data_IF_463304828020
#
_entry.id   IF_463304828020
#
_cell.length_a   1.000
_cell.length_b   1.000
_cell.length_c   1.000
_cell.angle_alpha   90.00
_cell.angle_beta   90.00
_cell.angle_gamma   90.00
#
_symmetry.space_group_name_H-M   'P 1'
#
loop_
_entity.id
_entity.type
_entity.pdbx_description
1 polymer ?
#
# COMPACT_ATOMS: atom_id res chain seq x y z
N UNK A 1 15.37 19.55 -0.56
CA UNK A 1 15.13 18.80 -0.29
C UNK A 1 14.23 18.41 -1.56
N UNK A 2 13.99 16.83 -2.07
CA UNK A 2 13.37 16.37 -2.60
C UNK A 2 11.56 17.03 -2.36
N UNK A 3 11.76 16.75 -0.99
CA UNK A 3 10.05 17.01 -0.51
C UNK A 3 8.90 16.15 -0.59
N UNK A 4 9.33 14.74 -0.76
CA UNK A 4 8.25 13.61 -1.08
C UNK A 4 7.25 13.51 -0.88
N UNK A 5 6.37 14.51 0.31
CA UNK A 5 5.10 14.71 1.02
C UNK A 5 4.84 16.00 0.13
N UNK A 6 4.99 16.90 -0.61
CA UNK A 6 4.64 18.15 -1.13
C UNK A 6 5.10 18.24 -2.89
N UNK A 7 5.90 17.14 -3.22
CA UNK A 7 6.76 17.40 -4.62
C UNK A 7 5.75 16.80 -5.86
N UNK A 8 5.08 17.51 -6.64
CA UNK A 8 4.14 16.51 -7.81
C UNK A 8 5.14 15.34 -8.29
N UNK A 9 6.14 15.43 -8.78
CA UNK A 9 6.76 14.42 -9.33
C UNK A 9 6.90 12.73 -8.73
N UNK A 10 6.41 13.08 -7.24
CA UNK A 10 6.69 11.89 -6.74
C UNK A 10 5.47 11.02 -7.08
N UNK A 11 3.97 11.45 -7.52
CA UNK A 11 2.87 10.86 -7.72
C UNK A 11 3.21 10.51 -9.15
N UNK A 12 3.72 11.67 -10.27
CA UNK A 12 3.51 11.39 -11.47
C UNK A 12 4.50 10.63 -11.87
N UNK A 13 6.18 10.32 -11.35
CA UNK A 13 6.79 8.59 -11.41
C UNK A 13 5.88 7.58 -11.42
N UNK A 14 5.29 7.55 -10.67
CA UNK A 14 4.39 6.34 -10.39
C UNK A 14 3.22 6.17 -11.37
N UNK A 15 2.56 7.58 -11.96
CA UNK A 15 1.51 7.45 -12.51
C UNK A 15 2.19 6.94 -14.26
N UNK A 16 3.09 7.52 -14.75
CA UNK A 16 3.61 7.67 -15.93
C UNK A 16 4.32 6.00 -16.17
N UNK A 17 5.21 5.37 -14.70
CA UNK A 17 5.57 4.04 -15.05
C UNK A 17 4.83 2.84 -14.45
N UNK A 18 4.72 3.01 -12.96
CA UNK A 18 4.81 1.69 -12.30
C UNK A 18 3.14 1.41 -12.40
N UNK A 19 2.07 2.66 -12.59
CA UNK A 19 0.84 1.92 -12.54
C UNK A 19 0.61 1.52 -14.26
N UNK A 20 1.28 2.07 -15.45
CA UNK A 20 1.20 1.15 -16.45
C UNK A 20 1.27 -0.17 -16.61
N UNK A 21 2.49 -0.24 -15.86
CA UNK A 21 3.54 -1.87 -15.72
C UNK A 21 2.22 -2.82 -14.82
N UNK A 22 1.80 -2.18 -13.90
CA UNK A 22 0.36 -3.13 -13.30
C UNK A 22 -0.52 -3.26 -14.16
N UNK A 23 -0.79 -2.52 -15.04
CA UNK A 23 -2.14 -2.21 -15.74
C UNK A 23 -1.90 -3.67 -17.41
N UNK A 24 -0.79 -3.25 -17.70
CA UNK A 24 -0.10 -4.16 -18.66
C UNK A 24 -0.24 -5.51 -18.23
N UNK A 25 0.68 -5.90 -17.31
CA UNK A 25 0.71 -7.57 -16.58
C UNK A 25 -0.30 -7.86 -16.24
N UNK A 26 -1.45 -7.06 -16.13
CA UNK A 26 -2.73 -7.52 -15.75
C UNK A 26 -3.38 -8.01 -16.71
N UNK A 27 -3.53 -7.81 -18.08
CA UNK A 27 -4.46 -7.34 -19.38
C UNK A 27 -5.50 -6.31 -18.85
N UNK A 28 -5.17 -5.51 -18.44
CA UNK A 28 -5.89 -4.15 -18.14
C UNK A 28 -6.67 -4.36 -16.99
N UNK A 29 -6.90 -5.65 -16.23
CA UNK A 29 -7.73 -6.06 -15.00
C UNK A 29 -7.45 -6.27 -13.89
N UNK A 30 -7.81 -4.84 -13.03
CA UNK A 30 -7.56 -4.49 -11.94
C UNK A 30 -8.82 -3.99 -11.41
N UNK A 31 -9.41 -4.81 -10.12
CA UNK A 31 -10.53 -4.30 -9.70
C UNK A 31 -10.41 -3.81 -8.32
N UNK A 32 -9.31 -3.75 -7.68
CA UNK A 32 -9.21 -3.44 -6.32
C UNK A 32 -7.24 -3.09 -6.45
N UNK A 33 -7.18 -1.68 -6.08
CA UNK A 33 -5.52 -1.57 -5.87
C UNK A 33 -5.38 -1.16 -4.24
N UNK A 34 -4.20 -2.05 -3.73
CA UNK A 34 -4.18 -2.13 -2.32
C UNK A 34 -2.34 -0.81 -1.91
N UNK A 35 -2.49 -0.52 -1.39
CA UNK A 35 -1.18 -0.11 -0.97
C UNK A 35 -0.69 1.09 0.49
N UNK A 36 -0.11 0.72 1.19
CA UNK A 36 0.08 1.58 2.10
C UNK A 36 0.87 2.85 2.07
N UNK A 37 0.10 3.64 3.15
CA UNK A 37 0.33 4.92 2.79
C UNK A 37 1.55 5.46 3.63
N UNK A 38 2.53 5.97 2.93
CA UNK A 38 3.99 6.68 3.13
C UNK A 38 3.58 8.34 2.94
N UNK A 39 4.40 8.78 2.04
CA UNK A 39 4.27 9.53 1.34
C UNK A 39 3.16 9.75 0.66
N UNK A 40 2.59 8.70 -0.01
CA UNK A 40 1.27 8.83 -0.76
C UNK A 40 1.31 8.77 -2.26
N UNK A 41 3.21 9.31 -2.52
CA UNK A 41 3.17 8.95 -4.28
C UNK A 41 2.69 7.77 -4.61
N UNK A 42 3.03 6.83 -4.49
CA UNK A 42 2.64 5.44 -4.51
C UNK A 42 1.13 4.93 -4.75
N UNK A 43 0.57 5.66 -4.05
CA UNK A 43 -0.98 5.69 -3.82
C UNK A 43 -1.71 6.15 -4.80
N UNK A 44 -1.26 7.58 -4.82
CA UNK A 44 -1.84 8.91 -5.90
C UNK A 44 -1.99 8.30 -7.02
N UNK A 45 -0.52 8.19 -7.29
CA UNK A 45 0.06 8.05 -9.01
C UNK A 45 -0.90 6.80 -9.71
N UNK A 46 -0.63 5.41 -8.92
CA UNK A 46 -1.22 4.35 -9.57
C UNK A 46 -2.73 4.23 -9.24
N UNK A 47 -3.67 5.10 -8.38
CA UNK A 47 -4.61 4.78 -8.46
C UNK A 47 -5.18 5.75 -9.43
N UNK A 48 -4.70 7.40 -9.60
CA UNK A 48 -5.39 8.01 -10.28
C UNK A 48 -5.28 7.40 -11.96
N UNK A 49 -4.09 7.03 -12.48
CA UNK A 49 -3.82 5.92 -13.81
C UNK A 49 -4.91 5.17 -13.88
N UNK A 50 -4.97 4.06 -12.95
CA UNK A 50 -6.34 2.72 -12.57
C UNK A 50 -7.64 3.29 -12.33
N UNK A 51 -7.68 4.67 -11.77
CA UNK A 51 -9.09 4.54 -11.68
C UNK A 51 -9.83 5.54 -13.53
N UNK A 52 -8.99 6.42 -14.00
CA UNK A 52 -9.07 6.86 -15.19
C UNK A 52 -9.23 5.59 -16.57
N UNK A 53 -8.74 4.23 -16.21
CA UNK A 53 -8.80 2.87 -17.11
C UNK A 53 -10.17 2.70 -16.70
N UNK A 54 -10.71 2.51 -15.10
CA UNK A 54 -11.59 1.97 -14.57
C UNK A 54 -11.98 2.68 -13.20
N UNK A 55 -13.26 2.97 -13.77
CA UNK A 55 -13.58 4.27 -12.64
C UNK A 55 -14.35 3.26 -11.58
N UNK A 56 -14.57 2.09 -11.81
CA UNK A 56 -15.28 1.69 -10.79
C UNK A 56 -14.01 0.45 -10.03
N UNK A 57 -12.83 0.72 -10.31
CA UNK A 57 -11.57 0.55 -9.17
C UNK A 57 -11.95 1.01 -8.07
N UNK A 58 -11.61 -0.07 -6.78
CA UNK A 58 -11.46 0.30 -5.74
C UNK A 58 -10.17 0.55 -4.90
N UNK A 59 -9.86 1.73 -4.71
CA UNK A 59 -8.92 2.14 -3.99
C UNK A 59 -8.58 1.67 -2.29
N UNK A 60 -7.70 0.82 -1.76
CA UNK A 60 -7.18 0.88 -0.46
C UNK A 60 -6.23 0.86 0.45
N UNK A 61 -6.20 2.01 1.24
CA UNK A 61 -4.99 2.52 1.85
C UNK A 61 -4.72 1.95 2.75
N UNK A 62 -3.95 1.76 3.28
CA UNK A 62 -3.34 0.51 4.23
C UNK A 62 -2.73 1.40 5.41
N UNK A 63 -3.06 2.02 6.37
CA UNK A 63 -2.02 2.49 7.60
C UNK A 63 -2.33 1.57 9.12
N UNK A 64 -0.76 1.70 9.59
CA UNK A 64 -0.97 0.95 11.22
C UNK A 64 -1.99 1.23 12.00
N UNK A 65 -2.54 0.57 12.31
CA UNK A 65 -3.80 0.47 13.37
C UNK A 65 -3.14 1.70 14.44
N UNK A 66 -2.14 1.88 14.77
CA UNK A 66 -1.71 2.65 15.91
C UNK A 66 -1.30 4.54 15.53
N UNK A 67 -2.28 3.89 14.36
CA UNK A 67 -1.56 5.71 13.59
C UNK A 67 -2.45 5.33 12.10
N UNK A 68 -3.65 5.98 12.25
CA UNK A 68 -4.41 6.00 11.32
C UNK A 68 -4.82 7.43 10.88
N UNK A 69 -4.19 8.39 9.66
CA UNK A 69 -3.89 9.88 9.79
C UNK A 69 -5.69 9.93 9.08
N UNK A 70 -5.84 9.20 8.26
CA UNK A 70 -7.07 9.05 7.02
C UNK A 70 -8.56 8.38 8.10
N UNK A 71 -8.52 8.13 9.26
CA UNK A 71 -9.44 7.77 10.47
C UNK A 71 -9.59 8.84 11.14
N UNK A 72 -8.40 9.67 11.60
CA UNK A 72 -8.53 10.76 12.67
C UNK A 72 -7.89 10.48 13.66
N UNK A 73 -6.95 9.26 13.96
CA UNK A 73 -6.16 8.96 14.91
C UNK A 73 -5.27 9.79 15.34
N UNK A 74 -4.74 9.77 16.07
CA UNK A 74 -3.54 10.62 16.88
C UNK A 74 -2.11 10.24 17.06
N UNK A 75 -1.10 10.77 16.32
CA UNK A 75 -0.17 9.71 16.47
C UNK A 75 0.54 8.89 17.46
N UNK A 76 0.63 8.00 16.48
CA UNK A 76 1.05 6.37 17.88
C UNK A 76 2.54 5.96 17.12
N UNK A 77 3.18 4.94 18.24
CA UNK A 77 4.31 4.17 17.86
C UNK A 77 4.02 2.68 17.03
N UNK A 78 4.46 2.51 16.17
CA UNK A 78 4.43 1.04 15.07
C UNK A 78 5.47 0.80 14.53
N UNK A 79 5.98 0.10 14.53
CA UNK A 79 7.34 -1.21 14.05
C UNK A 79 6.86 -1.21 12.25
N UNK A 80 5.78 -1.17 11.17
CA UNK A 80 6.01 -0.75 10.34
C UNK A 80 6.66 0.13 9.47
N UNK A 81 8.10 -0.40 9.71
CA UNK A 81 8.48 0.79 8.84
C UNK A 81 8.11 1.38 7.14
N UNK A 82 8.38 2.60 6.46
CA UNK A 82 7.92 3.14 5.38
C UNK A 82 6.60 3.78 5.11
N UNK A 83 5.42 3.16 5.98
CA UNK A 83 4.37 4.04 6.09
C UNK A 83 3.54 4.42 7.02
N UNK A 84 2.75 4.92 7.41
CA UNK A 84 1.86 5.71 9.10
C UNK A 84 2.60 6.96 9.56
N UNK A 85 3.25 7.45 8.86
CA UNK A 85 3.72 8.98 8.81
C UNK A 85 2.78 9.86 9.93
N UNK A 86 1.32 9.74 10.30
CA UNK A 86 0.85 10.20 11.32
C UNK A 86 -0.02 11.89 10.35
N UNK A 87 0.50 11.94 9.44
CA UNK A 87 -0.26 13.05 8.70
C UNK A 87 -0.94 12.58 7.48
N UNK A 88 -1.90 13.54 6.38
CA UNK A 88 -1.72 13.18 5.30
C UNK A 88 -1.13 14.02 4.52
N UNK A 89 -0.56 13.84 3.26
CA UNK A 89 0.86 14.22 2.47
C UNK A 89 0.18 14.94 1.26
N UNK A 90 0.40 16.18 1.61
CA UNK A 90 -0.42 17.12 0.00
C UNK A 90 -0.43 16.42 -1.10
N UNK A 91 0.54 15.37 -1.55
CA UNK A 91 0.31 14.83 -2.94
C UNK A 91 -0.92 13.87 -3.10
N UNK A 92 -1.40 13.82 -2.25
CA UNK A 92 -2.74 12.49 -1.83
C UNK A 92 -3.71 13.64 -1.54
N UNK A 93 -4.58 13.35 -3.23
CA UNK A 93 -6.11 13.16 -2.67
C UNK A 93 -6.88 12.22 -2.25
N UNK A 94 -7.28 12.71 -1.30
CA UNK A 94 -8.04 11.84 -0.41
C UNK A 94 -9.44 11.25 -0.57
N UNK A 95 -9.98 11.88 -1.97
CA UNK A 95 -11.20 11.47 -2.53
C UNK A 95 -11.04 10.42 -3.31
N UNK A 96 -9.51 9.56 -3.84
CA UNK A 96 -9.33 8.65 -4.51
C UNK A 96 -9.65 7.26 -3.86
N UNK A 97 -9.72 7.39 -2.50
CA UNK A 97 -9.45 6.54 -1.51
C UNK A 97 -11.07 5.95 -0.85
N UNK A 98 -10.92 4.75 -1.27
CA UNK A 98 -12.41 4.21 -1.13
C UNK A 98 -12.66 3.33 0.21
N UNK A 99 -11.44 2.52 0.41
CA UNK A 99 -11.44 1.64 1.79
C UNK A 99 -10.07 2.07 2.43
N UNK A 100 -10.28 2.07 3.61
CA UNK A 100 -8.88 2.52 4.84
C UNK A 100 -9.00 1.16 5.48
N UNK A 101 -7.99 0.13 5.32
CA UNK A 101 -7.67 -1.12 5.92
C UNK A 101 -6.70 -0.53 7.02
N UNK A 102 -6.40 -0.91 8.57
CA UNK A 102 -5.63 -0.81 9.80
C UNK A 102 -5.01 -2.17 9.92
N UNK A 103 -4.06 -1.79 10.10
CA UNK A 103 -3.04 -3.51 10.34
C UNK A 103 -2.05 -2.85 11.46
N UNK A 104 -1.99 -4.52 12.32
CA UNK A 104 -1.39 -4.52 13.87
C UNK A 104 0.21 -4.70 12.92
N UNK A 105 1.22 -4.23 13.88
CA UNK A 105 2.30 -5.00 13.77
C UNK A 105 2.83 -5.76 14.04
N UNK A 106 1.64 -6.44 14.34
CA UNK A 106 1.89 -8.36 14.34
C UNK A 106 1.65 -9.07 13.08
N UNK A 107 0.14 -8.58 12.30
CA UNK A 107 -0.27 -8.75 11.25
C UNK A 107 0.53 -8.39 10.29
N UNK A 108 1.01 -7.78 10.08
CA UNK A 108 1.71 -7.11 9.17
C UNK A 108 3.76 -7.95 9.19
N UNK A 109 3.92 -8.33 10.21
CA UNK A 109 5.05 -9.10 10.44
C UNK A 109 5.12 -10.77 10.16
N UNK A 110 3.61 -11.13 10.59
CA UNK A 110 3.65 -12.53 10.78
C UNK A 110 3.11 -12.71 8.72
N UNK A 111 2.50 -11.92 8.38
CA UNK A 111 2.16 -11.68 7.21
C UNK A 111 3.61 -12.26 6.13
N UNK A 112 4.51 -10.91 6.39
CA UNK A 112 6.17 -10.94 5.77
C UNK A 112 6.37 -12.19 6.20
N UNK A 113 6.81 -13.09 7.43
CA UNK A 113 7.09 -14.24 7.39
C UNK A 113 6.88 -15.43 6.68
N UNK A 114 5.34 -15.11 6.60
CA UNK A 114 4.71 -16.26 6.04
C UNK A 114 4.54 -16.26 4.15
N UNK A 115 5.24 -14.55 3.47
CA UNK A 115 5.25 -14.89 2.31
C UNK A 115 6.79 -15.32 2.10
N UNK A 116 7.58 -15.56 3.22
CA UNK A 116 9.39 -15.44 2.74
C UNK A 116 8.80 -17.21 3.05
N UNK A 117 8.20 -17.80 3.96
CA UNK A 117 8.43 -19.34 3.78
C UNK A 117 7.30 -19.92 2.82
N UNK A 118 6.02 -19.21 2.44
CA UNK A 118 5.56 -20.47 1.57
C UNK A 118 5.49 -19.81 0.19
N UNK A 119 5.81 -18.23 -0.29
CA UNK A 119 6.14 -17.82 -1.56
C UNK A 119 7.21 -17.98 -1.70
N UNK A 120 7.94 -18.01 -0.74
CA UNK A 120 9.96 -17.62 -1.46
C UNK A 120 9.81 -16.13 -1.35
N UNK A 121 9.00 -15.14 -1.23
CA UNK A 121 9.08 -13.62 -1.19
C UNK A 121 9.44 -13.24 -0.39
N UNK A 122 11.38 -12.44 -0.42
CA UNK A 122 11.52 -12.58 0.85
C UNK A 122 11.33 -10.56 0.43
N UNK A 123 10.18 -10.20 1.36
CA UNK A 123 9.88 -8.68 1.48
C UNK A 123 10.14 -7.97 2.41
N UNK A 124 9.82 -6.42 2.16
CA UNK A 124 9.85 -5.73 4.23
C UNK A 124 8.58 -5.54 4.85
N UNK A 125 8.49 -5.41 6.22
CA UNK A 125 6.94 -5.38 6.60
C UNK A 125 6.12 -4.59 6.03
N UNK A 126 5.97 -3.96 5.21
CA UNK A 126 5.10 -3.08 4.70
C UNK A 126 4.31 -4.29 3.70
N UNK A 127 5.17 -4.08 2.71
CA UNK A 127 4.76 -5.42 1.70
C UNK A 127 3.98 -6.34 2.12
N UNK A 128 4.17 -7.57 3.97
CA UNK A 128 3.09 -7.78 4.83
C UNK A 128 2.10 -6.90 4.79
N UNK A 129 2.19 -5.82 5.43
CA UNK A 129 0.98 -5.15 5.68
C UNK A 129 -0.18 -4.58 4.16
N UNK A 130 0.47 -4.75 3.50
CA UNK A 130 -0.19 -4.52 1.94
C UNK A 130 -0.72 -5.88 1.88
N UNK A 131 0.04 -7.22 1.54
CA UNK A 131 -0.72 -8.67 1.44
C UNK A 131 -1.88 -8.84 2.72
N UNK A 132 -1.60 -8.67 3.87
CA UNK A 132 -2.24 -8.57 5.01
C UNK A 132 -3.96 -8.09 4.49
N UNK A 133 -3.78 -6.75 3.96
CA UNK A 133 -5.36 -6.05 3.51
C UNK A 133 -5.50 -6.60 1.82
N UNK A 134 -4.85 -7.14 1.24
CA UNK A 134 -5.52 -7.60 0.09
C UNK A 134 -6.15 -8.92 0.92
N UNK A 135 -5.80 -9.69 1.52
CA UNK A 135 -6.49 -10.94 2.29
C UNK A 135 -7.91 -10.30 2.73
N UNK A 136 -8.18 -8.91 3.52
CA UNK A 136 -9.54 -8.60 3.95
C UNK A 136 -10.15 -7.79 3.02
N UNK A 137 -9.43 -7.52 1.66
CA UNK A 137 -10.33 -6.95 0.59
C UNK A 137 -10.92 -8.42 -0.04
N UNK A 138 -10.15 -9.05 -0.25
CA UNK A 138 -10.54 -10.76 -1.12
C UNK A 138 -11.79 -11.16 0.27
N UNK A 139 -11.58 -11.07 1.34
CA UNK A 139 -12.51 -11.40 2.32
C UNK A 139 -13.94 -10.50 2.16
N UNK A 140 -13.98 -9.56 2.20
CA UNK A 140 -14.57 -8.30 2.01
C UNK A 140 -15.96 -8.60 0.30
N UNK A 141 -15.17 -8.36 -0.61
CA UNK A 141 -15.50 -8.16 -2.35
C UNK A 141 -15.50 -9.62 -2.98
N UNK A 142 -14.60 -10.70 -1.85
CA UNK A 142 -14.71 -11.80 -2.88
C UNK A 142 -14.05 -12.46 -3.42
N UNK A 143 -13.67 -13.71 -3.93
CA UNK A 143 -12.22 -14.37 -4.39
C UNK A 143 -12.26 -14.13 -5.86
N UNK A 144 -13.34 -13.60 -6.96
CA UNK A 144 -13.32 -13.53 -8.19
C UNK A 144 -12.11 -12.31 -8.63
N UNK A 145 -12.12 -11.24 -7.58
CA UNK A 145 -11.29 -10.02 -7.86
C UNK A 145 -10.07 -9.84 -8.05
N UNK A 146 -9.71 -8.94 -9.68
CA UNK A 146 -8.68 -9.13 -8.90
C UNK A 146 -7.78 -7.96 -8.26
N UNK A 147 -7.18 -8.12 -7.16
CA UNK A 147 -6.57 -7.39 -6.41
C UNK A 147 -4.58 -6.92 -7.01
N UNK A 148 -4.47 -5.75 -6.97
CA UNK A 148 -3.39 -5.03 -7.14
C UNK A 148 -2.68 -5.03 -5.69
N UNK A 149 -1.28 -5.21 -5.60
CA UNK A 149 -0.31 -4.43 -4.41
C UNK A 149 0.61 -4.18 -5.26
N UNK A 150 1.77 -3.29 -4.34
CA UNK A 150 3.11 -3.47 -4.50
C UNK A 150 3.45 -4.00 -3.49
N UNK A 151 5.04 -4.31 -3.52
CA UNK A 151 5.65 -5.25 -2.49
C UNK A 151 7.67 -4.01 -2.16
N UNK A 152 7.15 -3.22 -1.55
CA UNK A 152 8.06 -1.90 -2.06
C UNK A 152 9.48 -1.80 -1.96
N UNK A 153 9.95 -3.22 -0.99
CA UNK A 153 11.59 -3.54 -0.59
C UNK A 153 11.77 -4.77 -0.51
N UNK A 154 12.89 -5.05 0.50
CA UNK A 154 13.11 -6.39 0.49
C UNK A 154 13.36 -6.64 1.82
N UNK A 155 13.61 -7.87 2.49
CA UNK A 155 13.70 -8.43 3.57
C UNK A 155 15.62 -7.81 4.49
N UNK A 156 16.18 -7.69 3.53
CA UNK A 156 17.20 -7.76 4.23
C UNK A 156 17.50 -6.20 4.56
N UNK A 157 16.98 -5.03 4.12
CA UNK A 157 16.66 -4.03 5.44
C UNK A 157 16.37 -3.86 6.40
N UNK A 158 16.11 -5.53 6.62
CA UNK A 158 15.41 -5.70 8.05
C UNK A 158 15.85 -6.92 8.90
N UNK A 159 17.36 -7.15 8.97
CA UNK A 159 17.92 -8.41 9.50
C UNK A 159 18.41 -7.30 11.05
N UNK A 160 18.43 -6.34 10.86
CA UNK A 160 18.41 -5.82 12.16
C UNK A 160 17.51 -5.64 13.25
N UNK A 161 16.17 -5.48 12.67
CA UNK A 161 14.80 -5.67 13.53
C UNK A 161 14.36 -7.11 14.20
N UNK A 162 12.94 -6.88 14.69
CA UNK A 162 12.34 -8.24 15.37
C UNK A 162 11.59 -9.19 13.76
N UNK A 163 11.69 -9.07 12.37
CA UNK A 163 11.23 -9.21 11.54
C UNK A 163 11.35 -10.56 11.30
N UNK A 164 13.05 -11.18 11.75
CA UNK A 164 13.46 -12.66 11.43
C UNK A 164 13.33 -13.45 13.06
#
# INVERSE_FOLDING_TARGET
MPQQFENPHNPEIHYLTTAPEIYEALNGKVDIFVSGLGSGGTLQGISQYLKEKNPNLIVCAVEPKNVSALLGDEPGLHQIQGIGDGFIPAVLDTELIDEVVTVTDDDAMNTTRELARVQGLLCGTSSGANIWACKKMAEKYGKDKIIATVLPDRMERYFSTGLL
#
